data_IF_388202502270
#
_entry.id   IF_388202502270
#
_cell.length_a   1.000
_cell.length_b   1.000
_cell.length_c   1.000
_cell.angle_alpha   90.00
_cell.angle_beta   90.00
_cell.angle_gamma   90.00
#
_symmetry.space_group_name_H-M   'P 1'
#
loop_
_entity.id
_entity.type
_entity.pdbx_description
1 polymer ?
#
# COMPACT_ATOMS: atom_id res chain seq x y z
N UNK A 1 -17.64 -5.90 -39.43
CA UNK A 1 -18.19 -7.12 -39.86
C UNK A 1 -18.51 -7.94 -38.86
N UNK A 2 -17.47 -8.46 -37.96
CA UNK A 2 -17.99 -9.35 -36.78
C UNK A 2 -18.81 -9.26 -35.80
N UNK A 3 -19.41 -7.96 -35.39
CA UNK A 3 -20.73 -7.79 -34.78
C UNK A 3 -21.88 -8.12 -35.03
N UNK A 4 -21.99 -7.68 -36.79
CA UNK A 4 -22.94 -8.29 -37.27
C UNK A 4 -23.60 -9.44 -37.49
N UNK A 5 -21.89 -10.20 -37.58
CA UNK A 5 -22.44 -11.78 -37.91
C UNK A 5 -22.49 -12.69 -36.53
N UNK A 6 -21.91 -11.62 -35.53
CA UNK A 6 -21.87 -12.74 -33.82
C UNK A 6 -23.81 -12.60 -33.61
N UNK A 7 -24.33 -11.16 -34.14
CA UNK A 7 -25.23 -10.78 -33.69
C UNK A 7 -26.61 -11.82 -34.87
N UNK A 8 -26.38 -12.20 -35.87
CA UNK A 8 -27.02 -12.61 -36.88
C UNK A 8 -26.71 -14.10 -36.30
N UNK A 9 -25.69 -14.49 -35.57
CA UNK A 9 -25.95 -15.93 -34.56
C UNK A 9 -26.40 -16.25 -33.64
N UNK A 10 -26.83 -15.19 -32.58
CA UNK A 10 -27.73 -15.03 -31.27
C UNK A 10 -29.24 -14.72 -31.78
N UNK A 11 -29.42 -14.14 -32.89
CA UNK A 11 -30.74 -13.27 -32.79
C UNK A 11 -31.48 -13.97 -34.28
N UNK A 12 -30.59 -14.91 -34.97
CA UNK A 12 -30.81 -15.27 -36.33
C UNK A 12 -31.57 -14.16 -37.16
N UNK A 13 -31.35 -13.02 -37.00
CA UNK A 13 -31.92 -11.75 -37.56
C UNK A 13 -30.58 -10.91 -38.26
N UNK A 14 -30.92 -10.43 -39.65
CA UNK A 14 -29.80 -9.19 -40.00
C UNK A 14 -29.54 -8.27 -39.44
N UNK A 15 -28.02 -7.43 -38.88
CA UNK A 15 -28.25 -6.71 -38.57
C UNK A 15 -28.17 -5.61 -39.02
N UNK A 16 -28.64 -5.17 -40.17
CA UNK A 16 -28.27 -4.01 -41.25
C UNK A 16 -29.07 -2.85 -40.35
N UNK A 17 -28.38 -1.71 -40.45
CA UNK A 17 -28.27 -0.82 -39.52
C UNK A 17 -29.55 -0.13 -39.90
N UNK A 18 -30.33 0.13 -40.94
CA UNK A 18 -31.55 0.93 -41.08
C UNK A 18 -32.77 -0.28 -40.71
N UNK A 19 -32.67 -1.43 -40.78
CA UNK A 19 -33.66 -2.39 -40.20
C UNK A 19 -33.71 -2.40 -39.01
N UNK A 20 -32.70 -1.89 -38.14
CA UNK A 20 -32.80 -2.38 -36.90
C UNK A 20 -33.49 -0.59 -36.31
N UNK A 21 -33.15 0.09 -36.64
CA UNK A 21 -33.48 1.75 -36.38
C UNK A 21 -35.07 1.61 -36.64
N UNK A 22 -35.52 0.74 -37.52
CA UNK A 22 -36.92 0.98 -38.37
C UNK A 22 -37.98 -0.03 -37.20
N UNK A 23 -36.96 -1.18 -36.55
CA UNK A 23 -37.81 -2.06 -35.97
C UNK A 23 -38.12 -1.93 -34.37
N UNK A 24 -37.07 -0.82 -34.08
CA UNK A 24 -36.81 -0.50 -32.61
C UNK A 24 -36.77 0.94 -32.09
N UNK A 25 -38.21 2.39 -32.54
CA UNK A 25 -38.22 2.90 -32.44
C UNK A 25 -38.19 3.71 -30.70
N UNK A 26 -37.47 4.84 -30.80
CA UNK A 26 -36.91 5.41 -29.38
C UNK A 26 -37.38 5.29 -28.36
N UNK A 27 -39.56 5.17 -28.65
CA UNK A 27 -39.80 5.49 -27.82
C UNK A 27 -40.81 4.07 -26.78
N UNK A 28 -40.58 2.90 -27.64
CA UNK A 28 -40.36 2.00 -27.13
C UNK A 28 -38.93 1.19 -25.84
N UNK A 29 -38.21 2.99 -25.65
CA UNK A 29 -36.29 1.79 -24.86
C UNK A 29 -36.50 2.32 -24.18
N UNK A 30 -37.41 3.13 -23.11
CA UNK A 30 -37.95 2.88 -21.58
C UNK A 30 -36.58 3.48 -20.73
N UNK A 31 -35.57 3.35 -21.26
CA UNK A 31 -34.28 3.84 -20.33
C UNK A 31 -33.54 5.55 -20.78
N UNK A 32 -33.75 6.39 -19.23
CA UNK A 32 -33.08 7.93 -19.82
C UNK A 32 -31.82 7.93 -20.35
N UNK A 33 -31.03 6.99 -20.14
CA UNK A 33 -29.86 6.59 -20.43
C UNK A 33 -29.74 6.35 -22.42
N UNK A 34 -30.77 5.59 -22.71
CA UNK A 34 -30.80 5.58 -24.06
C UNK A 34 -31.29 6.56 -24.78
N UNK A 35 -31.82 7.50 -24.35
CA UNK A 35 -32.65 8.61 -24.89
C UNK A 35 -31.31 9.89 -25.28
N UNK A 36 -30.39 9.82 -23.77
CA UNK A 36 -29.46 10.81 -24.07
C UNK A 36 -28.40 10.44 -25.04
N UNK A 37 -28.12 9.48 -25.35
CA UNK A 37 -27.27 8.26 -26.29
C UNK A 37 -27.80 8.83 -27.64
N UNK A 38 -29.40 8.61 -27.54
CA UNK A 38 -29.76 8.77 -28.70
C UNK A 38 -29.87 10.34 -30.05
N UNK A 39 -30.19 11.14 -28.64
CA UNK A 39 -30.76 12.21 -29.46
C UNK A 39 -29.08 13.00 -29.62
N UNK A 40 -27.70 12.76 -28.84
CA UNK A 40 -26.10 12.91 -29.01
C UNK A 40 -26.30 12.30 -30.52
N UNK A 41 -26.38 11.20 -30.52
CA UNK A 41 -25.80 10.12 -31.62
C UNK A 41 -26.56 9.13 -32.39
N UNK A 42 -27.96 9.44 -32.29
CA UNK A 42 -28.39 8.68 -32.88
C UNK A 42 -28.75 9.12 -34.34
N UNK A 43 -28.03 9.67 -35.12
CA UNK A 43 -28.04 9.88 -37.20
C UNK A 43 -27.14 8.78 -37.10
N UNK A 44 -25.74 8.58 -36.10
CA UNK A 44 -25.14 8.13 -36.48
C UNK A 44 -24.97 6.59 -37.07
N UNK A 45 -24.20 6.07 -38.42
CA UNK A 45 -24.58 4.95 -39.09
C UNK A 45 -23.65 3.32 -37.91
N UNK A 46 -23.19 4.12 -36.89
CA UNK A 46 -22.61 2.61 -36.29
C UNK A 46 -23.28 2.31 -34.96
N UNK A 47 -24.76 2.64 -34.88
CA UNK A 47 -25.80 2.38 -33.84
C UNK A 47 -26.48 0.80 -34.49
N UNK A 48 -26.86 -0.15 -33.15
CA UNK A 48 -26.74 -1.65 -33.91
C UNK A 48 -28.24 -1.79 -32.78
N UNK A 49 -28.81 -2.36 -32.78
CA UNK A 49 -30.27 -2.86 -32.15
C UNK A 49 -30.36 -4.31 -31.93
N UNK A 50 -30.28 -4.95 -30.92
CA UNK A 50 -30.61 -6.26 -30.79
C UNK A 50 -31.44 -6.70 -29.98
N UNK A 51 -32.19 -7.72 -30.10
CA UNK A 51 -34.06 -7.81 -29.54
C UNK A 51 -33.97 -7.00 -28.62
N UNK A 52 -34.45 -5.50 -29.11
CA UNK A 52 -35.16 -4.27 -28.38
C UNK A 52 -33.71 -3.77 -27.31
N UNK A 53 -32.56 -4.10 -27.55
CA UNK A 53 -31.43 -3.28 -26.67
C UNK A 53 -30.63 -2.94 -27.59
N UNK A 54 -30.20 -1.41 -27.17
CA UNK A 54 -28.97 -0.44 -28.26
C UNK A 54 -28.00 -0.94 -27.91
N UNK A 55 -27.35 -1.03 -28.47
CA UNK A 55 -25.67 -1.03 -28.89
C UNK A 55 -24.88 -0.35 -28.89
N UNK A 56 -23.90 0.32 -28.59
CA UNK A 56 -23.40 1.58 -28.93
C UNK A 56 -21.69 1.25 -28.81
N UNK A 57 -20.97 1.92 -30.16
CA UNK A 57 -19.74 1.37 -30.30
C UNK A 57 -19.20 1.80 -29.25
N UNK A 58 -18.07 1.43 -28.64
CA UNK A 58 -17.00 1.83 -27.68
C UNK A 58 -16.66 3.27 -27.59
N UNK A 59 -16.16 3.66 -29.27
CA UNK A 59 -16.18 5.10 -29.37
C UNK A 59 -16.80 6.06 -28.98
N UNK A 60 -18.19 6.01 -28.70
CA UNK A 60 -18.79 6.72 -27.84
C UNK A 60 -19.55 6.55 -26.87
N UNK A 61 -18.13 5.97 -25.97
CA UNK A 61 -18.31 5.25 -24.61
C UNK A 61 -17.39 6.79 -24.28
N UNK A 62 -17.45 7.85 -23.49
CA UNK A 62 -16.47 8.76 -22.71
C UNK A 62 -16.00 7.87 -21.90
N UNK A 63 -14.45 7.78 -21.69
CA UNK A 63 -13.54 7.12 -21.13
C UNK A 63 -13.51 8.03 -20.57
N UNK A 64 -13.84 8.71 -18.85
CA UNK A 64 -13.46 9.03 -18.30
C UNK A 64 -12.75 8.62 -17.17
N UNK A 65 -11.43 8.70 -16.91
CA UNK A 65 -10.97 8.32 -15.53
C UNK A 65 -11.25 8.04 -14.27
N UNK A 66 -11.50 7.33 -13.99
CA UNK A 66 -12.10 6.65 -12.49
C UNK A 66 -11.29 8.22 -12.04
N UNK A 67 -12.34 8.61 -11.27
CA UNK A 67 -11.94 9.32 -10.07
C UNK A 67 -11.42 8.45 -8.94
N UNK A 68 -10.41 8.77 -8.84
CA UNK A 68 -9.80 7.52 -7.50
C UNK A 68 -10.28 8.60 -6.66
N UNK A 69 -11.41 8.59 -5.87
CA UNK A 69 -11.85 8.65 -4.81
C UNK A 69 -10.70 7.96 -4.32
N UNK A 70 -10.22 8.59 -2.90
CA UNK A 70 -9.09 7.99 -2.40
C UNK A 70 -10.55 7.33 -1.35
N UNK A 71 -10.18 6.57 -1.61
CA UNK A 71 -11.51 5.63 -0.54
C UNK A 71 -10.48 5.93 0.58
N UNK A 72 -10.94 6.64 1.59
CA UNK A 72 -10.84 6.99 2.93
C UNK A 72 -11.23 6.13 4.00
N UNK A 73 -12.18 5.16 3.84
CA UNK A 73 -12.44 3.95 4.20
C UNK A 73 -12.99 2.57 3.27
N UNK A 74 -11.89 1.88 3.60
CA UNK A 74 -12.28 0.44 3.58
C UNK A 74 -12.41 0.05 4.93
N UNK A 75 -13.48 -1.36 4.87
CA UNK A 75 -13.84 -1.88 6.08
C UNK A 75 -12.59 -2.71 6.81
N UNK A 76 -11.06 -2.77 6.07
CA UNK A 76 -10.38 -3.43 6.24
C UNK A 76 -9.07 -2.26 6.47
N UNK A 77 -9.00 -1.17 6.22
CA UNK A 77 -8.23 0.14 6.51
C UNK A 77 -8.87 0.95 7.23
N UNK A 78 -8.26 0.99 8.47
CA UNK A 78 -8.34 1.44 9.80
C UNK A 78 -8.44 3.48 8.93
N UNK A 79 -9.17 4.15 9.76
CA UNK A 79 -9.00 5.71 9.29
C UNK A 79 -7.37 6.05 10.08
N UNK A 80 -6.29 5.87 9.49
CA UNK A 80 -5.19 6.33 9.61
C UNK A 80 -5.49 8.09 9.76
N UNK A 81 -5.50 8.77 10.84
CA UNK A 81 -5.19 10.39 10.73
C UNK A 81 -3.47 10.67 10.42
N UNK A 82 -3.89 11.53 9.70
CA UNK A 82 -2.33 11.59 8.66
C UNK A 82 -1.21 11.96 9.97
N UNK A 83 -1.61 12.54 10.50
CA UNK A 83 -0.78 12.07 11.99
C UNK A 83 -0.17 11.13 12.93
N UNK A 84 -0.84 10.12 12.61
CA UNK A 84 -0.25 8.65 13.01
C UNK A 84 0.67 8.16 11.57
N UNK A 85 0.96 8.02 10.47
CA UNK A 85 1.99 8.30 9.54
C UNK A 85 2.62 9.02 9.19
N UNK A 86 4.16 8.86 9.91
CA UNK A 86 5.59 9.32 9.81
C UNK A 86 6.70 9.05 8.46
N UNK A 87 5.82 8.25 7.75
CA UNK A 87 6.49 7.44 6.54
C UNK A 87 6.87 8.86 5.70
N UNK A 88 8.23 9.07 6.04
CA UNK A 88 9.29 10.05 4.85
C UNK A 88 9.53 9.50 3.86
N UNK A 89 8.88 10.37 2.41
CA UNK A 89 9.85 10.59 1.39
C UNK A 89 11.48 10.00 1.10
N UNK A 90 11.93 11.10 2.19
CA UNK A 90 13.50 10.98 2.15
C UNK A 90 13.98 9.69 2.92
N UNK A 91 13.36 9.32 3.69
CA UNK A 91 14.19 8.02 4.81
C UNK A 91 14.22 6.58 3.54
N UNK A 92 12.22 6.77 3.12
CA UNK A 92 12.34 5.45 1.80
C UNK A 92 13.52 5.96 0.48
N UNK A 93 13.45 6.97 0.11
CA UNK A 93 14.39 7.12 -1.38
C UNK A 93 15.95 6.82 -0.30
N UNK A 94 16.35 7.45 0.10
CA UNK A 94 17.93 6.96 0.94
C UNK A 94 17.97 5.55 1.29
N UNK A 95 17.08 4.62 1.85
CA UNK A 95 16.96 3.53 1.65
C UNK A 95 16.98 2.58 0.74
N UNK A 96 16.20 3.44 -1.03
CA UNK A 96 16.28 2.40 -2.04
C UNK A 96 17.08 2.77 -2.45
N UNK A 97 18.24 3.99 -2.65
CA UNK A 97 19.28 4.46 -3.31
C UNK A 97 20.11 3.71 -3.06
N UNK A 98 20.70 3.30 -1.29
CA UNK A 98 21.80 2.77 -0.50
C UNK A 98 21.38 1.79 -0.20
N UNK A 99 20.70 0.66 -0.87
CA UNK A 99 20.46 -0.54 -0.75
C UNK A 99 21.81 -1.57 -0.55
N UNK A 100 22.81 -1.20 -1.54
CA UNK A 100 24.57 -1.67 -1.23
C UNK A 100 25.12 -1.84 -0.17
N UNK A 101 24.44 -0.91 0.88
CA UNK A 101 24.80 -0.98 1.98
C UNK A 101 24.53 -1.78 3.02
N UNK A 102 23.05 -2.55 2.69
CA UNK A 102 22.88 -3.74 3.37
C UNK A 102 23.74 -5.11 3.34
N UNK A 103 23.90 -5.82 3.71
CA UNK A 103 24.56 -6.93 3.99
C UNK A 103 23.66 -7.74 2.70
N UNK A 104 22.47 -7.98 2.43
CA UNK A 104 21.97 -8.81 1.31
C UNK A 104 20.78 -7.53 0.52
N UNK A 105 20.42 -8.25 -0.85
CA UNK A 105 19.24 -7.51 -1.35
C UNK A 105 17.80 -8.06 -0.53
N UNK A 106 17.92 -9.26 -0.23
CA UNK A 106 16.57 -9.55 0.90
C UNK A 106 16.96 -8.71 1.99
N UNK A 107 17.55 -8.67 2.73
CA UNK A 107 17.58 -7.47 3.69
C UNK A 107 17.34 -6.13 3.52
N UNK A 108 17.83 -5.73 2.55
CA UNK A 108 17.06 -4.22 2.40
C UNK A 108 15.84 -4.17 2.00
N UNK A 109 15.35 -4.81 1.07
CA UNK A 109 13.51 -5.33 0.81
C UNK A 109 12.69 -5.01 1.64
N UNK A 110 13.09 -6.28 2.65
CA UNK A 110 12.52 -6.19 4.41
C UNK A 110 12.47 -5.50 4.83
N UNK A 111 13.91 -4.32 5.12
CA UNK A 111 14.32 -2.85 6.06
C UNK A 111 13.12 -1.86 5.30
N UNK A 112 12.98 -2.55 4.28
CA UNK A 112 12.25 -0.92 3.41
C UNK A 112 10.66 -1.58 3.77
N UNK A 113 10.49 -2.80 3.95
CA UNK A 113 8.90 -3.13 4.39
C UNK A 113 8.75 -3.08 5.76
N UNK A 114 9.91 -3.23 6.78
CA UNK A 114 9.47 -3.18 7.84
C UNK A 114 9.63 -1.79 8.20
N UNK A 115 10.00 -0.51 7.89
CA UNK A 115 9.86 0.77 7.71
C UNK A 115 8.92 1.23 7.82
N UNK A 116 8.16 0.69 6.50
CA UNK A 116 6.54 1.33 6.53
C UNK A 116 5.81 0.49 6.97
N UNK A 117 5.94 -0.38 7.01
CA UNK A 117 4.78 -1.49 8.25
C UNK A 117 4.77 -1.17 9.90
N UNK A 118 5.82 -0.28 9.85
CA UNK A 118 5.97 0.20 11.11
C UNK A 118 5.61 1.97 11.40
N UNK A 119 5.41 2.56 9.99
CA UNK A 119 4.50 3.81 9.55
C UNK A 119 5.53 5.30 9.85
N UNK A 120 7.01 4.55 9.54
CA UNK A 120 7.90 5.53 9.41
C UNK A 120 8.52 5.87 11.03
N UNK A 121 7.99 4.99 12.00
CA UNK A 121 8.36 5.25 13.32
C UNK A 121 9.42 3.86 13.95
N UNK A 122 10.01 4.39 15.28
CA UNK A 122 10.73 3.58 16.08
C UNK A 122 9.53 2.59 16.82
N UNK A 123 10.40 1.13 16.79
CA UNK A 123 9.50 0.06 17.12
C UNK A 123 9.18 0.26 18.36
N UNK A 124 10.25 0.91 19.23
CA UNK A 124 9.74 1.10 20.73
C UNK A 124 9.70 2.15 21.21
N UNK A 125 9.82 3.78 20.50
CA UNK A 125 9.47 4.57 21.54
C UNK A 125 8.69 5.49 20.37
N UNK A 126 8.14 4.71 19.16
CA UNK A 126 7.00 5.26 18.43
C UNK A 126 7.26 6.87 17.90
N UNK A 127 8.67 7.00 18.14
CA UNK A 127 8.83 8.58 17.69
C UNK A 127 9.21 8.09 15.87
N UNK A 128 9.01 9.33 15.26
CA UNK A 128 9.30 9.41 13.60
C UNK A 128 10.73 9.78 13.55
N UNK A 129 11.28 8.45 12.65
CA UNK A 129 12.71 8.30 11.86
C UNK A 129 13.06 9.23 11.10
N UNK A 130 14.28 9.45 11.21
CA UNK A 130 14.70 10.45 10.07
C UNK A 130 16.13 9.36 9.78
N UNK A 131 16.57 9.83 8.51
CA UNK A 131 17.60 9.11 7.41
C UNK A 131 18.77 9.37 8.41
N UNK A 132 19.26 10.30 9.59
CA UNK A 132 20.44 9.55 10.14
C UNK A 132 20.18 8.82 11.43
N UNK A 133 19.05 8.82 11.90
CA UNK A 133 18.38 8.11 13.30
C UNK A 133 18.11 6.77 12.79
N UNK A 134 17.88 6.34 11.44
CA UNK A 134 17.10 5.07 11.70
C UNK A 134 18.35 3.98 11.75
N UNK A 135 18.36 2.61 12.23
CA UNK A 135 19.51 1.61 12.28
C UNK A 135 18.12 0.48 11.93
N UNK A 136 18.22 -0.84 11.21
CA UNK A 136 17.62 -1.70 10.98
C UNK A 136 18.69 -2.91 11.38
N UNK A 137 17.70 -3.53 12.21
CA UNK A 137 18.63 -4.67 12.91
C UNK A 137 17.62 -6.03 12.96
N UNK A 138 18.46 -6.77 13.71
CA UNK A 138 17.93 -8.19 13.32
C UNK A 138 17.36 -8.47 15.06
N UNK A 139 15.78 -9.42 15.30
CA UNK A 139 15.47 -9.40 16.40
C UNK A 139 16.44 -10.49 17.34
N UNK A 140 17.14 -12.04 16.57
CA UNK A 140 17.60 -12.90 17.20
C UNK A 140 19.01 -12.73 15.90
N UNK A 141 20.34 -12.38 16.36
CA UNK A 141 21.27 -12.40 16.39
C UNK A 141 21.49 -13.80 15.10
N UNK A 142 22.35 -13.68 14.25
CA UNK A 142 22.53 -14.49 13.25
C UNK A 142 23.95 -15.44 13.94
N UNK A 143 23.70 -16.75 14.50
CA UNK A 143 24.74 -17.44 14.77
C UNK A 143 24.73 -18.50 14.09
N UNK A 144 25.47 -18.38 12.50
CA UNK A 144 25.48 -19.01 11.82
C UNK A 144 25.18 -18.44 10.19
N UNK A 145 24.00 -19.44 9.64
CA UNK A 145 23.25 -18.70 8.88
C UNK A 145 22.32 -17.73 9.29
N UNK A 146 22.65 -16.67 7.80
CA UNK A 146 22.04 -15.15 8.07
C UNK A 146 20.39 -15.84 7.63
N UNK A 147 19.35 -14.81 8.89
CA UNK A 147 18.22 -14.80 8.81
C UNK A 147 17.36 -13.38 8.92
N UNK A 148 18.05 -12.99 7.17
CA UNK A 148 17.38 -11.97 7.11
C UNK A 148 15.87 -11.60 6.53
N UNK A 149 15.26 -12.65 6.89
CA UNK A 149 13.73 -12.65 6.50
C UNK A 149 13.14 -11.33 7.52
N UNK A 150 11.79 -11.11 6.90
CA UNK A 150 11.10 -10.05 7.44
C UNK A 150 10.50 -10.00 8.99
N UNK A 151 10.81 -11.48 9.28
CA UNK A 151 9.90 -11.22 10.53
C UNK A 151 11.18 -11.23 11.94
N UNK A 152 12.25 -11.57 11.40
CA UNK A 152 13.19 -10.83 11.97
C UNK A 152 14.60 -9.99 11.84
N UNK A 153 13.40 -8.82 11.50
CA UNK A 153 14.13 -7.64 10.86
C UNK A 153 13.56 -6.48 12.07
N UNK A 154 13.84 -5.44 12.59
CA UNK A 154 13.13 -4.38 12.91
C UNK A 154 14.05 -3.21 13.03
N UNK A 155 13.12 -1.85 12.90
CA UNK A 155 13.58 -0.51 12.48
C UNK A 155 13.45 0.29 13.80
N UNK A 156 14.76 0.31 14.37
CA UNK A 156 15.23 1.45 15.75
C UNK A 156 15.37 2.67 15.41
N UNK A 157 15.45 3.43 16.48
CA UNK A 157 16.33 4.95 16.62
C UNK A 157 17.84 4.56 17.02
N UNK A 158 18.68 5.52 16.20
CA UNK A 158 19.84 4.65 17.43
C UNK A 158 20.34 4.39 18.41
N UNK A 159 19.43 5.78 19.04
CA UNK A 159 19.66 5.68 20.66
C UNK A 159 19.14 4.49 21.37
N UNK A 160 18.01 4.03 20.73
CA UNK A 160 17.35 2.51 20.92
C UNK A 160 18.00 1.10 20.44
N UNK A 161 18.73 1.37 19.41
CA UNK A 161 19.62 0.42 19.01
C UNK A 161 21.00 0.44 19.87
N UNK A 162 21.55 1.24 20.10
CA UNK A 162 22.64 1.48 21.29
C UNK A 162 21.91 1.13 22.44
N UNK A 163 20.96 1.14 22.96
CA UNK A 163 20.94 0.62 24.27
C UNK A 163 20.27 -1.23 24.05
N UNK A 164 19.87 -1.41 23.35
CA UNK A 164 19.74 -2.95 22.81
C UNK A 164 21.20 -3.61 22.92
N UNK A 165 21.94 -3.20 22.10
CA UNK A 165 23.44 -4.01 21.79
C UNK A 165 24.36 -3.62 23.26
N UNK A 166 24.08 -2.27 23.96
CA UNK A 166 24.99 -2.07 25.42
C UNK A 166 25.44 -2.87 25.96
N UNK A 167 26.57 -3.59 26.20
CA UNK A 167 27.22 -4.16 27.39
C UNK A 167 27.66 -3.66 28.58
N UNK A 168 27.76 -2.01 28.10
CA UNK A 168 28.76 -1.50 29.60
C UNK A 168 28.17 -0.53 30.36
N UNK A 169 27.79 -0.85 31.59
CA UNK A 169 26.58 -0.17 32.01
C UNK A 169 26.64 2.09 31.70
N UNK A 170 28.18 2.58 31.26
CA UNK A 170 28.26 3.41 31.35
C UNK A 170 27.31 3.96 30.24
N UNK A 171 27.29 3.22 29.32
CA UNK A 171 26.90 3.00 28.21
C UNK A 171 25.39 3.33 27.69
N UNK A 172 25.18 2.91 28.79
CA UNK A 172 23.73 2.41 29.27
C UNK A 172 22.92 4.07 30.05
N UNK A 173 23.50 3.94 31.18
CA UNK A 173 23.54 5.16 32.06
C UNK A 173 23.59 6.77 30.74
N UNK A 174 24.59 6.65 29.98
CA UNK A 174 24.26 7.81 28.91
C UNK A 174 22.87 7.91 28.22
N UNK A 175 22.79 6.62 27.65
CA UNK A 175 21.81 7.25 26.65
C UNK A 175 20.60 7.38 27.71
N UNK A 176 20.02 6.33 28.44
CA UNK A 176 19.08 6.41 29.06
C UNK A 176 18.52 8.13 29.88
N UNK A 177 19.70 9.26 30.05
CA UNK A 177 19.85 10.21 30.31
C UNK A 177 19.01 11.18 29.63
N UNK A 178 19.26 10.74 28.37
CA UNK A 178 18.24 11.77 27.15
C UNK A 178 16.77 10.78 26.51
N UNK A 179 16.87 9.97 26.84
CA UNK A 179 15.62 9.02 26.57
C UNK A 179 14.94 8.70 28.04
N UNK A 180 13.18 9.57 27.47
CA UNK A 180 12.30 9.38 28.50
C UNK A 180 11.83 7.95 27.75
N UNK A 181 11.91 7.14 28.93
CA UNK A 181 11.45 5.56 28.25
C UNK A 181 9.87 5.54 29.65
N UNK A 182 8.97 4.64 28.97
CA UNK A 182 7.82 4.63 29.91
C UNK A 182 8.18 3.06 30.11
N UNK A 183 7.49 2.26 31.03
CA UNK A 183 7.52 1.53 31.57
C UNK A 183 7.22 0.10 30.16
N UNK A 184 6.21 -0.07 28.90
CA UNK A 184 6.08 -0.47 27.94
C UNK A 184 7.19 -0.16 27.33
N UNK A 185 7.88 0.77 27.27
CA UNK A 185 9.28 0.96 26.26
C UNK A 185 10.41 0.14 26.57
N UNK A 186 10.64 0.18 27.93
CA UNK A 186 11.82 -0.87 28.83
C UNK A 186 11.46 -2.25 28.47
N UNK A 187 10.20 -2.55 28.88
CA UNK A 187 9.51 -4.19 28.82
C UNK A 187 10.50 -4.27 27.18
N UNK A 188 9.73 -3.89 26.18
CA UNK A 188 10.31 -3.73 24.68
C UNK A 188 11.41 -4.11 24.70
N UNK A 189 12.40 -3.04 24.84
CA UNK A 189 14.13 -3.09 25.04
C UNK A 189 14.73 -4.66 26.12
N UNK A 190 14.11 -4.55 27.15
CA UNK A 190 14.45 -5.99 27.54
C UNK A 190 14.21 -6.99 26.88
N UNK A 191 12.78 -7.62 26.13
CA UNK A 191 12.45 -8.61 25.64
C UNK A 191 13.37 -9.04 24.05
N UNK A 192 14.19 -7.19 23.17
CA UNK A 192 14.97 -7.63 22.47
C UNK A 192 16.08 -7.82 23.36
N UNK A 193 16.56 -7.58 24.13
CA UNK A 193 18.12 -7.77 25.01
C UNK A 193 18.21 -9.16 24.88
N UNK A 194 16.97 -9.98 25.98
CA UNK A 194 16.97 -11.16 25.80
C UNK A 194 16.59 -12.15 24.65
N UNK A 195 16.29 -11.94 23.73
CA UNK A 195 16.53 -12.48 21.69
C UNK A 195 18.18 -12.33 21.32
N UNK A 196 18.94 -11.53 22.12
CA UNK A 196 20.32 -11.62 21.70
C UNK A 196 20.85 -11.71 22.67
N UNK A 197 20.32 -12.33 23.61
CA UNK A 197 21.42 -13.55 24.66
C UNK A 197 22.36 -12.37 25.81
N UNK A 198 21.67 -11.06 25.72
CA UNK A 198 22.10 -10.10 26.61
C UNK A 198 21.58 -9.75 27.85
N UNK A 199 22.46 -9.37 28.88
CA UNK A 199 21.25 -9.38 30.17
C UNK A 199 20.72 -8.21 30.40
N UNK A 200 19.09 -8.32 30.95
CA UNK A 200 17.84 -7.25 31.42
C UNK A 200 19.03 -6.02 32.11
N UNK A 201 18.21 -5.18 31.42
CA UNK A 201 18.60 -3.27 32.15
C UNK A 201 17.47 -3.69 33.54
N UNK A 202 18.11 -3.45 34.67
CA UNK A 202 17.25 -2.78 35.59
C UNK A 202 17.53 -1.22 35.62
N UNK A 203 16.02 -0.86 35.03
CA UNK A 203 16.03 0.79 34.90
C UNK A 203 15.85 1.36 35.96
N UNK A 204 15.40 1.02 37.30
CA UNK A 204 15.39 1.39 38.94
C UNK A 204 16.72 1.93 39.08
N UNK A 205 18.10 1.36 38.48
CA UNK A 205 19.24 1.57 39.11
C UNK A 205 20.32 3.02 38.23
N UNK A 206 19.53 3.38 37.42
CA UNK A 206 19.45 4.33 36.93
C UNK A 206 18.75 5.65 36.71
#
# INVERSE_FOLDING_TARGET
>A
ADFAEIAFKVTGKSNGMNHNRRCFPIEKQGEITSKYILEKYGKSKQFRWINGRMIVPVGYVAYEYPKYKRREVNKYVRKYSDAENCISYEVMKYMMENAHLYPTLEMADNALSRYIAQKGKCAVTHNALTVADMVCEHIKPCKGERNDTYRNLIILSKEVSDLVGAVNSDKISKTLKNLPLTKEMQDKINKLREHRELDIIQFEDY
#
